data_IF_331348791720
#
_entry.id   IF_331348791720
#
_cell.length_a   1.000
_cell.length_b   1.000
_cell.length_c   1.000
_cell.angle_alpha   90.00
_cell.angle_beta   90.00
_cell.angle_gamma   90.00
#
_symmetry.space_group_name_H-M   'P 1'
#
loop_
_entity.id
_entity.type
_entity.pdbx_description
1 polymer ?
#
# COMPACT_ATOMS: atom_id res chain seq x y z
N UNK A 1 -17.40 -10.29 -21.49
CA UNK A 1 -16.52 -9.65 -20.13
C UNK A 1 -17.22 -9.38 -18.64
N UNK A 2 -16.85 -9.82 -17.78
CA UNK A 2 -17.32 -9.24 -16.37
C UNK A 2 -16.79 -7.73 -16.23
N UNK A 3 -17.15 -6.89 -16.55
CA UNK A 3 -17.02 -5.19 -16.48
C UNK A 3 -16.68 -5.72 -14.59
N UNK A 4 -15.58 -5.40 -14.42
CA UNK A 4 -15.10 -5.32 -12.82
C UNK A 4 -14.97 -3.67 -12.50
N UNK A 5 -15.74 -3.29 -12.27
CA UNK A 5 -15.61 -2.10 -11.47
C UNK A 5 -15.16 -1.39 -10.34
N UNK A 6 -13.71 -0.66 -10.35
CA UNK A 6 -13.37 -0.41 -8.58
C UNK A 6 -14.60 -0.66 -7.56
N UNK A 7 -14.07 -1.28 -6.48
CA UNK A 7 -14.59 -0.91 -4.94
C UNK A 7 -13.92 0.42 -4.58
N UNK A 8 -13.32 1.33 -4.79
CA UNK A 8 -12.41 2.66 -4.66
C UNK A 8 -11.72 3.04 -5.27
N UNK A 9 -11.87 4.12 -5.72
CA UNK A 9 -10.94 5.06 -6.40
C UNK A 9 -10.27 6.40 -5.38
N UNK A 10 -8.69 6.31 -6.11
CA UNK A 10 -7.92 7.20 -4.94
C UNK A 10 -7.28 7.85 -5.72
N UNK A 11 -7.32 9.08 -5.86
CA UNK A 11 -7.09 10.25 -6.55
C UNK A 11 -5.27 10.96 -5.83
N UNK A 12 -4.35 10.40 -6.47
CA UNK A 12 -3.57 10.66 -5.89
C UNK A 12 -2.30 11.65 -6.57
N UNK A 13 -3.08 11.80 -7.80
CA UNK A 13 -2.66 13.51 -8.36
C UNK A 13 -3.65 14.13 -9.32
N UNK A 14 -3.19 14.92 -10.04
CA UNK A 14 -4.21 15.03 -11.14
C UNK A 14 -4.01 14.29 -12.51
N UNK A 15 -3.35 13.59 -12.74
CA UNK A 15 -2.12 12.50 -13.76
C UNK A 15 -2.62 11.09 -12.95
N UNK A 16 -2.65 10.42 -11.52
CA UNK A 16 -2.48 9.53 -11.50
C UNK A 16 -3.71 8.87 -9.97
N UNK A 17 -4.22 7.84 -10.19
CA UNK A 17 -5.17 7.44 -9.80
C UNK A 17 -4.79 5.55 -9.58
N UNK A 18 -5.24 5.48 -7.79
CA UNK A 18 -4.99 4.04 -7.57
C UNK A 18 -6.52 3.53 -7.69
N UNK A 19 -6.96 2.30 -8.28
CA UNK A 19 -8.11 1.12 -8.05
C UNK A 19 -7.99 0.45 -7.40
N UNK A 20 -8.80 0.35 -6.44
CA UNK A 20 -9.02 -0.80 -5.39
C UNK A 20 -9.69 -1.98 -6.39
N UNK A 21 -9.53 -2.84 -6.36
CA UNK A 21 -10.52 -4.11 -6.78
C UNK A 21 -11.07 -5.08 -4.93
N UNK A 22 -11.67 -5.77 -5.20
CA UNK A 22 -11.85 -6.87 -4.91
C UNK A 22 -12.31 -7.88 -5.50
N UNK A 23 -10.95 -9.09 -5.37
CA UNK A 23 -11.42 -10.64 -6.61
C UNK A 23 -11.74 -11.35 -5.71
N UNK A 24 -12.90 -12.03 -6.42
CA UNK A 24 -14.07 -12.92 -6.19
C UNK A 24 -12.93 -14.49 -6.23
N UNK A 25 -11.78 -14.31 -5.42
CA UNK A 25 -11.24 -15.47 -5.55
C UNK A 25 -11.75 -16.89 -4.32
N UNK A 26 -11.72 -17.81 -4.71
CA UNK A 26 -11.77 -18.93 -3.40
C UNK A 26 -11.00 -18.56 -2.18
N UNK A 27 -9.93 -18.15 -2.51
CA UNK A 27 -8.98 -17.82 -1.23
C UNK A 27 -7.84 -17.05 -1.20
N UNK A 28 -7.47 -16.67 -2.09
CA UNK A 28 -6.84 -14.98 -1.84
C UNK A 28 -5.97 -14.86 -3.10
N UNK A 29 -5.59 -13.53 -3.40
CA UNK A 29 -4.92 -12.94 -4.14
C UNK A 29 -3.47 -12.49 -4.07
N UNK A 30 -2.92 -12.55 -2.79
CA UNK A 30 -1.71 -12.30 -2.26
C UNK A 30 -2.04 -12.34 -0.87
N UNK A 31 -0.45 -11.02 -0.83
CA UNK A 31 -0.21 -10.96 0.73
C UNK A 31 -0.22 -9.56 1.02
N UNK A 32 -0.68 -9.40 2.43
CA UNK A 32 -0.68 -7.50 2.70
C UNK A 32 0.90 -7.15 3.16
N UNK A 33 0.97 -6.27 2.78
CA UNK A 33 2.52 -5.85 3.55
C UNK A 33 2.13 -4.62 4.11
N UNK A 34 0.75 -4.75 4.63
CA UNK A 34 0.90 -3.32 5.82
C UNK A 34 -0.27 -3.72 6.99
N UNK A 35 0.20 -3.24 8.16
CA UNK A 35 -1.13 -3.64 9.11
C UNK A 35 -1.28 -2.54 9.82
N UNK A 36 -2.07 -2.41 10.56
CA UNK A 36 -2.70 -1.47 11.76
C UNK A 36 -2.07 -2.01 13.33
N UNK A 37 -1.42 -1.06 13.42
CA UNK A 37 0.24 -1.02 15.00
C UNK A 37 -1.16 -1.44 16.21
N UNK A 38 -2.08 -1.05 16.43
CA UNK A 38 -3.12 -1.54 17.28
C UNK A 38 -3.23 -3.38 17.24
N UNK A 39 -2.92 -3.96 16.04
CA UNK A 39 -2.76 -5.88 16.18
C UNK A 39 -1.54 -6.18 16.59
N UNK A 40 -0.45 -4.98 16.63
CA UNK A 40 0.56 -5.66 16.70
C UNK A 40 1.56 -5.54 18.49
N UNK A 41 0.51 -5.47 19.45
CA UNK A 41 0.73 -4.60 20.66
C UNK A 41 2.02 -4.55 21.36
N UNK A 42 2.64 -5.97 21.06
CA UNK A 42 4.30 -6.80 21.49
C UNK A 42 5.08 -6.52 20.68
N UNK A 43 4.85 -6.16 18.91
CA UNK A 43 5.95 -6.56 17.94
C UNK A 43 7.52 -4.86 18.29
N UNK A 44 8.35 -6.14 18.23
CA UNK A 44 9.28 -5.18 17.87
C UNK A 44 9.48 -4.69 16.85
N UNK A 45 9.59 -3.19 17.11
CA UNK A 45 9.40 -1.71 15.67
C UNK A 45 10.68 -1.99 15.62
N UNK A 46 11.32 -1.89 14.29
CA UNK A 46 12.68 -1.92 13.68
C UNK A 46 12.34 -0.33 12.87
N UNK A 47 13.28 0.52 12.60
CA UNK A 47 13.61 1.53 11.43
C UNK A 47 14.64 1.46 10.45
N UNK A 48 13.87 1.20 9.65
CA UNK A 48 15.52 1.67 8.19
C UNK A 48 14.82 3.13 7.34
N UNK A 49 16.40 3.40 6.77
CA UNK A 49 16.39 4.68 6.05
C UNK A 49 15.92 4.15 4.43
N UNK A 50 15.28 4.77 3.78
CA UNK A 50 15.37 4.32 2.57
C UNK A 50 15.15 6.01 1.62
N UNK A 51 15.84 6.15 0.92
CA UNK A 51 15.74 7.11 -0.09
C UNK A 51 15.62 8.19 0.96
N UNK A 52 16.11 8.44 2.07
CA UNK A 52 15.59 9.93 2.56
C UNK A 52 14.42 9.70 3.94
N UNK A 53 13.78 8.41 3.98
CA UNK A 53 12.47 8.74 4.77
C UNK A 53 12.99 7.38 5.45
N UNK A 54 12.53 7.50 6.93
CA UNK A 54 12.54 7.05 8.13
C UNK A 54 10.90 5.78 7.79
N UNK A 55 11.15 4.42 7.67
CA UNK A 55 10.50 3.96 7.30
C UNK A 55 10.72 3.24 8.67
N UNK A 56 8.79 3.02 9.26
CA UNK A 56 9.02 1.57 10.36
C UNK A 56 8.44 0.07 10.04
N UNK A 57 8.72 -0.94 10.91
CA UNK A 57 8.56 -2.20 10.09
C UNK A 57 8.36 -3.02 11.07
N UNK A 58 7.63 -4.07 10.76
CA UNK A 58 7.61 -5.64 11.83
C UNK A 58 7.98 -5.97 10.84
N UNK A 59 8.60 -7.52 11.67
CA UNK A 59 8.67 -8.48 11.18
C UNK A 59 8.08 -9.57 11.56
N UNK A 60 7.52 -10.47 11.02
CA UNK A 60 6.26 -11.35 11.01
C UNK A 60 6.90 -12.77 10.66
N UNK A 61 5.89 -13.51 10.99
CA UNK A 61 6.16 -15.33 10.71
C UNK A 61 5.24 -15.55 9.38
N UNK A 62 4.29 -15.36 9.30
CA UNK A 62 3.54 -14.72 8.22
C UNK A 62 2.67 -13.59 7.41
N UNK A 63 2.98 -13.26 6.31
CA UNK A 63 1.81 -11.82 6.04
C UNK A 63 0.53 -12.15 5.77
N UNK A 64 -0.39 -11.56 6.32
CA UNK A 64 -1.80 -11.71 6.21
C UNK A 64 -2.18 -12.05 4.48
N UNK A 65 -2.88 -12.51 4.68
CA UNK A 65 -3.52 -12.94 2.74
C UNK A 65 -4.56 -11.68 2.66
N UNK A 66 -4.49 -11.33 1.32
CA UNK A 66 -5.44 -10.41 0.98
C UNK A 66 -6.40 -10.86 -0.19
N UNK A 67 -7.54 -10.40 -0.70
CA UNK A 67 -8.40 -9.93 -1.64
C UNK A 67 -8.60 -9.52 -2.50
N UNK A 68 -7.79 -8.01 -1.94
CA UNK A 68 -7.77 -6.81 -2.36
C UNK A 68 -6.61 -6.74 -3.28
N UNK A 69 -6.44 -5.93 -4.72
CA UNK A 69 -5.30 -5.61 -5.40
C UNK A 69 -5.83 -4.29 -5.60
N UNK A 70 -4.77 -3.25 -5.23
CA UNK A 70 -4.65 -2.03 -5.89
C UNK A 70 -3.55 -2.33 -7.40
N UNK A 71 -4.17 -1.28 -8.14
CA UNK A 71 -4.47 -0.97 -9.28
C UNK A 71 -3.67 0.57 -9.57
N UNK A 72 -2.36 1.14 -9.78
CA UNK A 72 -2.12 2.58 -10.17
C UNK A 72 -2.11 2.77 -11.83
N UNK A 73 -2.98 3.96 -12.03
CA UNK A 73 -2.85 4.12 -13.53
C UNK A 73 -2.41 5.59 -13.25
N UNK A 74 -1.50 5.68 -14.59
CA UNK A 74 -1.20 7.13 -14.94
C UNK A 74 -1.99 7.55 -16.13
N UNK A 75 -3.03 9.04 -15.87
CA UNK A 75 -4.15 9.25 -17.11
C UNK A 75 -3.20 10.79 -17.93
N UNK A 76 -2.90 10.47 -19.79
CA UNK A 76 -2.16 11.25 -19.95
C UNK A 76 -2.54 12.77 -20.19
N UNK A 77 -1.75 13.57 -19.26
CA UNK A 77 -1.97 15.05 -19.74
C UNK A 77 -2.85 14.75 -21.60
N UNK A 78 -3.60 15.66 -21.44
CA UNK A 78 -5.12 15.91 -22.06
C UNK A 78 -6.10 15.67 -22.21
N UNK A 79 -6.38 14.43 -21.26
CA UNK A 79 -8.02 13.88 -21.66
C UNK A 79 -8.25 12.68 -22.47
N UNK A 80 -7.34 12.58 -23.21
CA UNK A 80 -7.47 11.68 -24.28
C UNK A 80 -6.63 9.85 -23.37
N UNK A 81 -7.50 9.03 -23.32
CA UNK A 81 -7.82 7.80 -23.03
C UNK A 81 -6.78 6.51 -23.27
N UNK A 82 -5.19 6.90 -22.79
CA UNK A 82 -4.59 6.08 -22.38
C UNK A 82 -4.09 6.23 -20.87
N UNK A 83 -5.05 5.05 -20.48
CA UNK A 83 -4.64 4.57 -18.51
C UNK A 83 -3.46 3.66 -19.24
N UNK A 84 -2.67 4.27 -18.35
CA UNK A 84 -1.37 3.42 -18.52
C UNK A 84 -0.91 3.35 -17.24
N UNK A 85 -0.93 1.91 -16.84
CA UNK A 85 -0.78 1.49 -15.97
C UNK A 85 0.55 1.55 -15.09
N UNK A 86 0.46 2.00 -14.14
CA UNK A 86 2.13 2.11 -13.82
C UNK A 86 2.63 0.75 -12.61
N UNK A 87 1.75 0.20 -11.75
CA UNK A 87 1.97 -0.59 -10.83
C UNK A 87 0.90 -1.15 -10.30
N UNK A 88 0.81 -2.76 -9.84
CA UNK A 88 0.03 -3.72 -9.47
C UNK A 88 0.70 -4.55 -7.98
N UNK A 89 -0.45 -4.01 -6.60
CA UNK A 89 0.20 -4.78 -5.83
C UNK A 89 -0.90 -5.50 -5.07
N UNK A 90 -1.27 -6.54 -4.53
CA UNK A 90 -1.94 -7.20 -3.78
C UNK A 90 -2.03 -5.87 -2.73
N UNK A 91 -3.17 -5.78 -1.60
CA UNK A 91 -3.52 -5.04 -0.72
C UNK A 91 -4.57 -3.87 -0.82
N UNK A 92 -4.47 -3.00 0.15
CA UNK A 92 -5.18 -1.76 0.21
C UNK A 92 -4.55 -0.84 -0.13
N UNK A 93 -4.77 0.11 -0.67
CA UNK A 93 -3.89 1.64 -1.08
C UNK A 93 -3.55 2.09 -0.16
N UNK A 94 -2.32 2.23 0.60
CA UNK A 94 -1.68 3.37 1.38
C UNK A 94 -1.01 4.50 0.47
N UNK A 95 -1.73 5.39 1.49
CA UNK A 95 -0.48 6.81 0.88
C UNK A 95 0.81 6.51 0.83
N UNK A 96 1.49 7.41 0.06
CA UNK A 96 3.11 7.75 0.47
C UNK A 96 3.53 8.19 1.43
N UNK A 97 4.77 7.98 1.57
CA UNK A 97 5.13 8.50 2.87
C UNK A 97 5.18 9.49 3.11
N UNK A 98 4.75 10.42 3.97
CA UNK A 98 4.71 12.26 4.66
C UNK A 98 6.18 12.66 3.81
N UNK A 99 6.02 13.72 3.57
CA UNK A 99 7.13 14.10 3.10
C UNK A 99 7.22 15.22 2.52
N UNK A 100 8.64 16.75 2.67
CA UNK A 100 8.36 17.62 3.14
C UNK A 100 7.77 18.39 1.78
N UNK A 101 7.72 17.61 0.50
CA UNK A 101 7.36 18.34 -0.89
C UNK A 101 6.14 17.84 -0.96
N UNK A 102 4.82 17.57 -0.34
CA UNK A 102 3.53 16.73 -0.39
C UNK A 102 2.68 18.56 0.44
N UNK A 103 1.62 18.85 -0.26
CA UNK A 103 0.55 19.37 0.03
C UNK A 103 0.18 19.58 1.67
N UNK A 104 0.31 20.48 2.36
CA UNK A 104 -0.28 20.30 3.70
C UNK A 104 -1.08 19.73 4.48
N UNK A 105 -2.20 19.59 3.51
CA UNK A 105 -3.38 18.67 3.35
C UNK A 105 -3.19 17.11 3.62
N UNK A 106 -2.14 16.44 2.43
CA UNK A 106 -2.01 15.61 2.05
C UNK A 106 -1.20 14.88 2.79
N UNK A 107 0.06 15.47 4.04
CA UNK A 107 0.81 15.51 4.30
C UNK A 107 0.36 15.11 5.58
N UNK A 108 -0.70 16.02 6.26
CA UNK A 108 -1.70 15.45 7.52
C UNK A 108 -2.47 13.71 7.47
N UNK A 109 -3.00 13.85 5.91
CA UNK A 109 -3.89 12.23 5.65
C UNK A 109 -2.50 11.35 5.83
N UNK A 110 -1.34 11.47 5.07
CA UNK A 110 -0.57 10.82 4.83
C UNK A 110 0.32 10.19 6.19
N UNK A 111 0.62 11.07 7.57
CA UNK A 111 0.93 11.37 8.46
C UNK A 111 0.52 10.57 9.26
N UNK A 112 -1.43 10.83 9.56
CA UNK A 112 -1.82 9.69 10.38
C UNK A 112 -2.39 8.62 9.52
N UNK A 113 -2.54 8.15 8.85
CA UNK A 113 -2.10 6.71 7.73
C UNK A 113 -0.74 5.71 8.15
N UNK A 114 0.28 7.05 8.36
CA UNK A 114 1.64 6.00 8.83
C UNK A 114 2.09 6.22 10.52
N UNK A 115 1.13 6.52 10.96
CA UNK A 115 0.94 6.69 12.65
C UNK A 115 0.04 5.68 12.47
N UNK A 116 -0.75 5.15 12.14
CA UNK A 116 -1.64 4.12 12.76
C UNK A 116 -1.42 3.01 12.27
N UNK A 117 -0.47 2.70 10.94
CA UNK A 117 0.13 1.57 10.51
C UNK A 117 1.31 1.65 10.31
N UNK A 118 1.53 -0.15 10.06
CA UNK A 118 3.33 -0.37 9.92
C UNK A 118 3.53 -0.83 8.80
N UNK A 119 4.68 -1.40 8.01
CA UNK A 119 4.93 -2.31 7.28
C UNK A 119 5.33 -3.74 7.88
N UNK A 120 4.53 -4.62 7.52
CA UNK A 120 5.35 -6.06 7.69
C UNK A 120 6.37 -6.56 6.85
N UNK A 121 6.90 -6.87 7.32
CA UNK A 121 7.86 -7.35 6.59
C UNK A 121 7.79 -9.34 6.82
N UNK A 122 7.66 -10.35 6.15
CA UNK A 122 8.17 -11.78 6.13
C UNK A 122 9.73 -11.84 7.01
N UNK A 123 9.72 -12.28 7.99
CA UNK A 123 11.21 -12.73 9.06
C UNK A 123 11.46 -13.94 8.28
N UNK A 124 13.12 -13.79 7.83
CA UNK A 124 14.10 -14.54 7.81
C UNK A 124 13.93 -15.70 8.74
N UNK A 125 13.74 -16.71 8.35
CA UNK A 125 14.32 -17.77 8.90
C UNK A 125 15.88 -18.14 9.06
N UNK A 126 16.54 -17.40 10.35
CA UNK A 126 17.92 -17.57 10.74
C UNK A 126 17.92 -19.48 10.71
N UNK A 127 18.66 -19.51 9.35
CA UNK A 127 18.99 -21.08 9.31
C UNK A 127 20.49 -21.10 10.70
N UNK A 128 19.91 -21.55 11.76
CA UNK A 128 20.66 -22.08 12.53
C UNK A 128 21.14 -23.19 12.26
N UNK A 129 23.12 -22.90 11.44
CA UNK A 129 24.02 -24.01 11.31
C UNK A 129 24.05 -24.40 12.66
#
# INVERSE_FOLDING_TARGET
MVDIEPIREIIQSEYSVAHLYEIDALDYVGWEGIGKMSDYPKANVQEENRNGYKIRFIEIAELPTTKFVNIVFNYGLNGMIDMELITVFPGMYAPAFPSATMLKDDFLIASEFWNAHILLKKGQRKNIR
#
